data_IF_848295515392
#
_entry.id   IF_848295515392
#
_cell.length_a   1.000
_cell.length_b   1.000
_cell.length_c   1.000
_cell.angle_alpha   90.00
_cell.angle_beta   90.00
_cell.angle_gamma   90.00
#
_symmetry.space_group_name_H-M   'P 1'
#
loop_
_entity.id
_entity.type
_entity.pdbx_description
1 polymer ?
#
# COMPACT_ATOMS: atom_id res chain seq x y z
N UNK A 1 2.61 -22.37 -5.08
CA UNK A 1 2.23 -22.48 -6.12
C UNK A 1 0.84 -21.49 -6.02
N UNK A 2 0.90 -20.51 -6.50
CA UNK A 2 0.30 -19.42 -7.11
C UNK A 2 -1.10 -19.49 -6.73
N UNK A 3 -1.63 -19.30 -5.42
CA UNK A 3 -3.65 -20.18 -5.76
C UNK A 3 -4.26 -18.43 -5.64
N UNK A 4 -4.58 -17.94 -6.68
CA UNK A 4 -5.40 -18.33 -7.21
C UNK A 4 -6.61 -17.21 -6.48
N UNK A 5 -6.27 -15.81 -5.75
CA UNK A 5 -6.51 -14.45 -5.12
C UNK A 5 -6.84 -13.73 -6.28
N UNK A 6 -7.77 -13.46 -6.36
CA UNK A 6 -7.95 -12.52 -7.77
C UNK A 6 -7.10 -11.33 -7.58
N UNK A 7 -6.24 -10.41 -8.09
CA UNK A 7 -5.28 -9.81 -7.70
C UNK A 7 -6.39 -8.41 -8.30
N UNK A 8 -6.39 -7.69 -7.37
CA UNK A 8 -7.24 -6.25 -7.41
C UNK A 8 -6.83 -4.69 -6.43
N UNK A 9 -6.50 -3.61 -6.85
CA UNK A 9 -6.63 -2.91 -6.00
C UNK A 9 -7.21 -2.90 -4.83
N UNK A 10 -6.55 -2.81 -3.66
CA UNK A 10 -7.37 -2.50 -2.32
C UNK A 10 -8.15 -0.98 -2.09
N UNK A 11 -9.02 -1.48 -1.33
CA UNK A 11 -10.07 0.04 -1.29
C UNK A 11 -9.29 1.27 -0.16
N UNK A 12 -8.98 2.42 -0.85
CA UNK A 12 -8.47 3.64 0.18
C UNK A 12 -9.64 3.83 1.71
N UNK A 13 -8.96 3.74 2.71
CA UNK A 13 -10.17 4.61 4.10
C UNK A 13 -10.31 5.80 4.24
N UNK A 14 -9.20 6.45 3.38
CA UNK A 14 -9.17 8.03 3.38
C UNK A 14 -8.01 8.57 2.53
N UNK A 15 -7.81 9.61 2.88
CA UNK A 15 -6.59 10.78 2.50
C UNK A 15 -5.85 11.66 2.85
N UNK A 16 -4.66 11.70 3.23
CA UNK A 16 -3.75 12.43 4.03
C UNK A 16 -2.49 13.58 3.40
N UNK A 17 -2.33 14.52 3.70
CA UNK A 17 -1.00 15.25 3.34
C UNK A 17 0.15 14.59 4.16
N UNK A 18 1.10 14.29 3.18
CA UNK A 18 2.69 13.79 3.86
C UNK A 18 3.42 15.01 3.34
N UNK A 19 4.68 15.18 3.40
CA UNK A 19 5.88 16.12 2.96
C UNK A 19 6.41 14.55 2.53
N UNK A 20 7.08 14.70 1.03
CA UNK A 20 7.87 13.88 0.58
C UNK A 20 9.41 14.52 0.28
N UNK A 21 10.67 14.13 -0.44
CA UNK A 21 11.80 14.63 -0.49
C UNK A 21 11.88 16.41 -0.62
N UNK A 22 10.78 17.04 -1.56
CA UNK A 22 10.91 18.02 -1.81
C UNK A 22 10.23 19.04 -1.00
N UNK A 23 9.70 18.34 -0.19
CA UNK A 23 9.25 19.26 1.43
C UNK A 23 7.21 20.02 1.17
N UNK A 24 7.60 19.65 -0.19
CA UNK A 24 5.81 19.55 -0.49
C UNK A 24 4.84 18.75 0.28
N UNK A 25 3.78 19.49 0.49
CA UNK A 25 2.80 18.34 0.94
C UNK A 25 2.02 17.99 -0.39
N UNK A 26 1.84 16.58 -0.56
CA UNK A 26 1.05 15.45 -1.31
C UNK A 26 0.32 14.83 -0.51
N UNK A 27 -1.36 15.21 -1.32
CA UNK A 27 -2.16 14.43 -0.54
C UNK A 27 -2.04 12.69 -1.12
N UNK A 28 -1.99 11.93 -0.08
CA UNK A 28 -2.09 10.12 -0.79
C UNK A 28 -3.23 9.74 0.15
N UNK A 29 -3.84 8.56 -0.92
CA UNK A 29 -4.20 7.58 -0.19
C UNK A 29 -3.56 6.88 0.63
N UNK A 30 -4.79 6.98 2.00
CA UNK A 30 -4.47 5.78 2.85
C UNK A 30 -5.56 4.45 3.01
N UNK A 31 -4.62 3.93 3.52
CA UNK A 31 -5.31 2.18 3.54
C UNK A 31 -5.13 1.45 4.94
N UNK A 32 -5.93 0.91 5.93
CA UNK A 32 -6.15 0.34 6.95
C UNK A 32 -5.89 -0.87 6.49
N UNK A 33 -4.88 -1.26 7.45
CA UNK A 33 -4.48 -2.52 7.40
C UNK A 33 -5.66 -3.40 8.41
N UNK A 34 -6.07 -2.90 8.66
CA UNK A 34 -7.26 -3.98 9.24
C UNK A 34 -8.65 -4.15 8.01
N UNK A 35 -8.22 -3.53 6.58
CA UNK A 35 -9.19 -3.76 5.68
C UNK A 35 -8.32 -4.51 4.49
N UNK A 36 -7.17 -5.14 4.80
CA UNK A 36 -6.32 -5.81 4.24
C UNK A 36 -6.56 -7.19 3.76
N UNK A 37 -6.89 -7.68 2.42
CA UNK A 37 -7.13 -9.15 2.00
C UNK A 37 -5.77 -9.83 1.04
N UNK A 38 -5.45 -10.58 1.42
CA UNK A 38 -4.78 -11.42 0.54
C UNK A 38 -4.97 -11.24 -0.64
N UNK A 39 -3.84 -11.06 -1.99
CA UNK A 39 -4.09 -10.78 -3.41
C UNK A 39 -4.25 -9.54 -3.61
N UNK A 40 -4.80 -8.71 -2.67
CA UNK A 40 -4.69 -6.76 -3.13
C UNK A 40 -3.03 -6.44 -2.63
N UNK A 41 -3.48 -5.23 -3.81
CA UNK A 41 -2.47 -4.80 -3.95
C UNK A 41 -2.40 -3.09 -3.78
N UNK A 42 -1.36 -2.68 -3.52
CA UNK A 42 -1.36 -0.84 -3.41
C UNK A 42 -0.45 -0.15 -3.65
N UNK A 43 -1.15 0.66 -5.45
CA UNK A 43 0.54 1.15 -5.94
C UNK A 43 0.43 2.66 -4.99
N UNK A 44 1.92 2.94 -4.68
CA UNK A 44 2.52 4.29 -4.52
C UNK A 44 2.17 5.04 -5.45
N UNK A 45 2.16 6.37 -4.84
CA UNK A 45 2.27 7.55 -3.38
C UNK A 45 0.90 6.87 -2.81
N UNK A 46 1.53 6.13 -1.49
CA UNK A 46 0.23 5.74 -0.33
C UNK A 46 0.69 5.73 0.52
N UNK A 47 0.07 5.44 2.01
CA UNK A 47 -0.07 5.23 3.01
C UNK A 47 -1.00 4.24 3.59
N UNK A 48 0.11 3.37 4.23
CA UNK A 48 -0.70 1.98 5.49
C UNK A 48 -0.48 2.74 6.55
N UNK A 49 -1.89 2.12 7.32
CA UNK A 49 -2.16 2.73 8.82
C UNK A 49 -2.29 1.84 9.11
N UNK A 50 -2.28 1.58 10.95
CA UNK A 50 -2.81 0.46 11.65
C UNK A 50 -2.68 1.04 12.60
N UNK A 51 -3.08 0.18 14.01
CA UNK A 51 -2.32 0.58 15.45
C UNK A 51 -1.06 0.42 15.80
N UNK A 52 -0.42 -0.73 15.04
CA UNK A 52 1.09 -0.44 15.10
C UNK A 52 2.04 -0.81 14.15
N UNK A 53 1.17 -0.46 12.91
CA UNK A 53 1.96 0.27 11.56
C UNK A 53 2.13 1.49 10.85
N UNK A 54 2.76 1.75 10.34
CA UNK A 54 2.74 3.15 9.64
C UNK A 54 3.76 2.40 8.26
N UNK A 55 3.29 2.71 7.29
CA UNK A 55 3.91 2.33 5.86
C UNK A 55 4.09 3.40 4.55
N UNK A 56 5.43 4.01 4.56
CA UNK A 56 5.02 4.80 3.21
C UNK A 56 5.17 3.73 1.93
N UNK A 57 4.47 3.47 1.12
CA UNK A 57 4.71 2.97 -0.21
C UNK A 57 5.03 4.58 -1.28
N UNK A 58 6.34 4.57 -1.48
CA UNK A 58 6.62 5.26 -2.33
C UNK A 58 6.36 5.40 -3.47
N UNK A 59 6.63 5.97 -4.48
CA UNK A 59 6.04 6.55 -5.80
C UNK A 59 6.68 5.42 -6.57
N UNK A 60 6.61 4.64 -7.50
CA UNK A 60 7.23 3.57 -8.36
C UNK A 60 7.28 2.30 -7.60
N UNK A 61 6.65 2.12 -6.44
CA UNK A 61 6.72 0.81 -5.46
C UNK A 61 5.27 0.78 -5.63
N UNK A 62 4.65 -0.71 -5.36
CA UNK A 62 3.64 -1.66 -4.92
C UNK A 62 3.66 -2.29 -3.79
N UNK A 63 2.99 -2.34 -2.84
CA UNK A 63 2.78 -3.34 -1.64
C UNK A 63 1.48 -4.80 -2.16
N UNK A 64 2.17 -6.11 -1.82
CA UNK A 64 1.25 -6.92 -2.07
C UNK A 64 1.09 -7.33 -0.81
N UNK A 65 -0.60 -7.89 -0.48
CA UNK A 65 -0.94 -8.85 0.80
C UNK A 65 -0.48 -10.46 -0.18
N UNK A 66 0.11 -11.16 0.71
CA UNK A 66 0.34 -12.38 0.49
C UNK A 66 -0.44 -13.12 0.76
N UNK A 67 -0.83 -14.85 0.47
CA UNK A 67 -1.79 -15.93 0.55
C UNK A 67 -1.80 -16.28 2.35
N UNK A 68 0.11 -16.09 3.02
CA UNK A 68 0.23 -15.77 4.27
C UNK A 68 -0.36 -14.95 5.01
N UNK A 69 -0.99 -13.54 4.77
CA UNK A 69 -0.68 -12.63 5.43
C UNK A 69 0.38 -11.29 5.20
N UNK A 70 1.51 -11.67 4.63
CA UNK A 70 2.52 -11.40 4.61
C UNK A 70 2.73 -9.86 3.99
N UNK A 71 2.98 -8.85 4.48
CA UNK A 71 3.20 -7.53 3.10
C UNK A 71 4.67 -7.90 2.59
N UNK A 72 4.97 -7.40 1.30
CA UNK A 72 5.28 -7.36 0.62
C UNK A 72 6.05 -6.14 -0.50
N UNK A 73 6.62 -5.63 -0.28
CA UNK A 73 6.78 -4.59 -1.12
C UNK A 73 8.01 -4.12 -2.42
N UNK A 74 7.66 -4.01 -3.31
CA UNK A 74 8.30 -4.51 -4.43
C UNK A 74 8.41 -3.38 -5.47
N UNK A 75 9.62 -2.99 -5.61
CA UNK A 75 10.19 -1.85 -6.80
C UNK A 75 9.48 -1.88 -8.13
N UNK A 76 8.93 -1.49 -8.77
CA UNK A 76 8.48 -1.62 -9.87
C UNK A 76 9.61 -1.33 -11.29
N UNK A 77 9.99 -1.65 -12.19
CA UNK A 77 11.19 -1.33 -12.71
C UNK A 77 10.73 0.01 -13.38
N UNK A 78 11.61 0.98 -13.42
CA UNK A 78 11.38 2.40 -13.90
C UNK A 78 11.50 2.08 -15.65
#
# INVERSE_FOLDING_TARGET
ADDGASTGAASATGTTAIRLEDGRPVEVAVYSDAALEPGREIAGPALLRGPYLTCLIRKDWKLRVTANGDLSLEGMPS
#
